data_IF_002886201233
#
_entry.id   IF_002886201233
#
_cell.length_a   1.000
_cell.length_b   1.000
_cell.length_c   1.000
_cell.angle_alpha   90.00
_cell.angle_beta   90.00
_cell.angle_gamma   90.00
#
_symmetry.space_group_name_H-M   'P 1'
#
loop_
_entity.id
_entity.type
_entity.pdbx_description
1 polymer ?
#
# COMPACT_ATOMS: atom_id res chain seq x y z
N UNK A 1 -38.54 18.09 -6.23
CA UNK A 1 -37.53 16.83 -5.36
C UNK A 1 -36.42 16.81 -6.20
N UNK A 2 -34.89 17.20 -6.37
CA UNK A 2 -34.07 17.28 -6.87
C UNK A 2 -33.64 15.95 -7.45
N UNK A 3 -33.53 15.70 -9.07
CA UNK A 3 -32.52 14.72 -9.26
C UNK A 3 -31.74 13.75 -8.76
N UNK A 4 -31.74 12.66 -7.92
CA UNK A 4 -30.85 11.57 -7.43
C UNK A 4 -29.62 11.47 -8.07
N UNK A 5 -28.52 11.64 -7.71
CA UNK A 5 -26.83 11.03 -8.47
C UNK A 5 -25.58 10.67 -7.67
N UNK A 6 -25.36 9.83 -8.31
CA UNK A 6 -24.15 9.60 -7.61
C UNK A 6 -23.03 11.06 -8.01
N UNK A 7 -22.08 10.87 -6.80
CA UNK A 7 -21.57 11.87 -6.27
C UNK A 7 -19.91 11.14 -6.54
N UNK A 8 -19.87 10.22 -6.33
CA UNK A 8 -18.81 9.18 -5.89
C UNK A 8 -18.85 7.72 -5.92
N UNK A 9 -18.26 7.14 -6.56
CA UNK A 9 -17.82 5.65 -6.29
C UNK A 9 -16.82 4.57 -6.09
N UNK A 10 -16.55 4.57 -4.78
CA UNK A 10 -15.65 3.66 -4.36
C UNK A 10 -15.45 1.92 -4.54
N UNK A 11 -14.40 1.91 -4.62
CA UNK A 11 -14.56 0.18 -5.19
C UNK A 11 -13.53 -0.09 -3.96
N UNK A 12 -14.35 -1.19 -3.32
CA UNK A 12 -13.51 -1.23 -1.82
C UNK A 12 -12.59 -2.72 -1.63
N UNK A 13 -12.74 -3.43 -2.80
CA UNK A 13 -12.56 -4.98 -2.86
C UNK A 13 -13.40 -5.87 -3.50
N UNK A 14 -13.57 -7.20 -3.08
CA UNK A 14 -14.28 -8.29 -4.04
C UNK A 14 -14.32 -9.66 -2.96
N UNK A 15 -15.45 -10.09 -2.76
CA UNK A 15 -15.93 -10.97 -1.98
C UNK A 15 -16.07 -12.53 -2.51
N UNK A 16 -15.56 -13.10 -2.65
CA UNK A 16 -15.57 -15.09 -2.68
C UNK A 16 -16.91 -15.40 -2.09
N UNK A 17 -18.06 -15.77 -3.06
CA UNK A 17 -19.23 -16.31 -2.26
C UNK A 17 -18.88 -18.09 -2.29
N UNK A 18 -19.93 -18.32 -1.86
CA UNK A 18 -19.23 -20.30 -2.08
C UNK A 18 -21.20 -20.38 -2.33
N UNK A 19 -22.09 -19.89 -2.19
CA UNK A 19 -23.47 -20.22 -2.72
C UNK A 19 -24.14 -19.35 -3.88
N UNK A 20 -25.57 -19.64 -4.76
CA UNK A 20 -25.51 -21.11 -4.99
C UNK A 20 -24.04 -21.69 -5.61
N UNK A 21 -22.79 -21.24 -6.14
CA UNK A 21 -21.94 -21.67 -6.35
C UNK A 21 -20.43 -21.13 -5.98
N UNK A 22 -19.44 -21.47 -6.24
CA UNK A 22 -18.04 -20.30 -6.06
C UNK A 22 -18.35 -19.43 -7.27
N UNK A 23 -18.49 -18.18 -6.83
CA UNK A 23 -18.88 -16.80 -7.44
C UNK A 23 -17.78 -15.69 -6.61
N UNK A 24 -17.85 -14.16 -7.60
CA UNK A 24 -17.11 -13.80 -7.07
C UNK A 24 -17.68 -12.47 -7.47
N UNK A 25 -18.00 -11.38 -5.99
CA UNK A 25 -18.69 -9.92 -5.74
C UNK A 25 -17.50 -8.54 -5.54
N UNK A 26 -17.71 -7.47 -6.64
CA UNK A 26 -16.94 -6.55 -6.72
C UNK A 26 -18.11 -5.81 -5.37
N UNK A 27 -17.24 -5.01 -4.67
CA UNK A 27 -17.55 -4.12 -2.93
C UNK A 27 -17.78 -2.64 -3.84
N UNK A 28 -18.72 -2.32 -3.67
CA UNK A 28 -18.66 -0.86 -4.38
C UNK A 28 -19.60 0.17 -2.80
N UNK A 29 -18.71 1.18 -2.41
CA UNK A 29 -19.17 2.20 -2.10
C UNK A 29 -19.81 3.25 -2.43
N UNK A 30 -21.06 3.83 -2.76
CA UNK A 30 -21.87 4.04 -3.63
C UNK A 30 -22.23 5.32 -2.79
N UNK A 31 -21.69 6.68 -3.30
CA UNK A 31 -21.96 7.92 -2.47
C UNK A 31 -22.93 8.37 -3.07
N UNK A 32 -24.26 9.14 -2.60
CA UNK A 32 -25.16 9.55 -3.77
C UNK A 32 -25.11 11.26 -3.23
N UNK A 33 -26.26 12.04 -4.10
CA UNK A 33 -26.24 13.51 -3.64
C UNK A 33 -27.05 13.88 -2.29
N UNK A 34 -27.49 12.97 -2.07
CA UNK A 34 -28.18 13.07 -0.49
C UNK A 34 -27.43 12.91 0.80
N UNK A 35 -25.97 12.88 0.58
CA UNK A 35 -24.97 12.34 1.16
C UNK A 35 -25.01 10.92 2.03
N UNK A 36 -25.94 10.45 1.75
CA UNK A 36 -26.01 8.88 1.45
C UNK A 36 -24.84 8.29 1.10
N UNK A 37 -24.86 6.97 2.00
CA UNK A 37 -23.18 5.73 1.72
C UNK A 37 -24.11 4.80 1.95
N UNK A 38 -23.61 3.99 0.64
CA UNK A 38 -24.71 2.65 0.41
C UNK A 38 -23.47 1.29 0.13
N UNK A 39 -23.48 0.43 0.51
CA UNK A 39 -22.40 -0.70 0.13
C UNK A 39 -22.91 -1.59 -0.95
N UNK A 40 -22.66 -1.91 -2.04
CA UNK A 40 -23.66 -2.95 -2.72
C UNK A 40 -22.67 -3.97 -3.27
N UNK A 41 -23.06 -4.43 -4.06
CA UNK A 41 -22.51 -5.89 -4.55
C UNK A 41 -22.37 -6.04 -6.11
N UNK A 42 -21.97 -6.35 -7.19
CA UNK A 42 -22.02 -6.94 -8.05
C UNK A 42 -21.08 -7.92 -9.23
N UNK A 43 -21.31 -8.18 -9.48
CA UNK A 43 -20.55 -9.43 -10.81
C UNK A 43 -19.87 -8.65 -11.43
N UNK A 44 -18.97 -8.97 -12.03
CA UNK A 44 -18.00 -8.89 -13.59
C UNK A 44 -19.51 -8.90 -14.83
N UNK A 45 -19.94 -9.92 -15.01
CA UNK A 45 -20.93 -10.35 -16.10
C UNK A 45 -21.85 -9.39 -15.84
N UNK A 46 -22.58 -8.75 -14.64
CA UNK A 46 -23.57 -7.69 -14.19
C UNK A 46 -22.81 -6.09 -14.79
N UNK A 47 -21.69 -5.99 -14.28
CA UNK A 47 -20.88 -4.67 -14.76
C UNK A 47 -20.56 -4.74 -16.28
N UNK A 48 -20.55 -5.72 -17.02
CA UNK A 48 -20.29 -5.94 -18.26
C UNK A 48 -21.71 -5.85 -19.20
N UNK A 49 -22.43 -6.25 -18.59
CA UNK A 49 -23.74 -6.33 -19.61
C UNK A 49 -24.60 -4.51 -19.36
N UNK A 50 -24.14 -4.00 -17.77
CA UNK A 50 -23.99 -2.60 -17.85
C UNK A 50 -23.66 -1.84 -18.82
N UNK A 51 -22.80 -2.21 -18.99
CA UNK A 51 -21.31 -1.02 -20.13
C UNK A 51 -22.07 -1.31 -21.46
N UNK A 52 -22.37 -2.39 -21.53
CA UNK A 52 -22.87 -3.07 -23.24
C UNK A 52 -24.22 -2.18 -23.62
N UNK A 53 -24.94 -2.15 -22.45
CA UNK A 53 -26.48 -1.09 -22.65
C UNK A 53 -26.10 0.16 -22.58
N UNK A 54 -25.39 0.47 -21.59
CA UNK A 54 -24.48 1.84 -21.80
C UNK A 54 -24.42 2.71 -23.38
N UNK A 55 -23.21 1.83 -23.74
CA UNK A 55 -22.91 1.81 -25.08
C UNK A 55 -23.94 2.03 -25.94
N UNK A 56 -24.99 1.28 -25.89
CA UNK A 56 -25.91 0.96 -27.03
C UNK A 56 -26.85 2.16 -26.59
N UNK A 57 -26.59 2.89 -25.50
CA UNK A 57 -27.44 4.31 -25.54
C UNK A 57 -27.14 5.67 -26.18
N UNK A 58 -25.44 5.23 -25.90
CA UNK A 58 -24.97 6.51 -26.39
C UNK A 58 -23.73 6.27 -26.88
N UNK A 59 -23.97 5.88 -28.54
CA UNK A 59 -22.96 5.29 -29.82
C UNK A 59 -22.36 6.44 -29.90
N UNK A 60 -22.78 7.88 -29.89
CA UNK A 60 -21.11 8.58 -30.28
C UNK A 60 -20.68 8.85 -29.20
N UNK A 61 -20.91 8.45 -28.24
CA UNK A 61 -19.94 8.98 -27.27
C UNK A 61 -19.31 7.65 -26.36
N UNK A 62 -19.99 6.42 -26.83
CA UNK A 62 -19.15 5.10 -26.92
C UNK A 62 -18.14 4.87 -27.87
N UNK A 63 -17.86 5.46 -28.55
CA UNK A 63 -17.17 5.45 -29.98
C UNK A 63 -17.47 5.04 -31.55
N UNK A 64 -19.02 4.14 -31.29
CA UNK A 64 -19.21 3.54 -32.24
C UNK A 64 -19.42 3.94 -33.59
N UNK A 65 -19.69 5.28 -33.33
CA UNK A 65 -20.04 6.31 -34.77
C UNK A 65 -18.25 7.09 -35.51
N UNK A 66 -17.82 7.59 -34.27
CA UNK A 66 -16.51 8.20 -34.57
C UNK A 66 -15.54 8.15 -33.46
N UNK A 67 -14.91 6.85 -33.55
CA UNK A 67 -13.69 6.83 -32.40
C UNK A 67 -12.83 8.09 -31.84
N UNK A 68 -12.75 9.54 -32.48
CA UNK A 68 -12.46 10.46 -31.56
C UNK A 68 -13.32 11.43 -30.88
N UNK A 69 -15.03 11.21 -30.58
CA UNK A 69 -16.05 11.23 -30.09
C UNK A 69 -16.28 10.38 -28.44
N UNK A 70 -15.49 9.42 -28.50
CA UNK A 70 -15.35 8.58 -27.32
C UNK A 70 -14.90 9.16 -26.04
N UNK A 71 -15.71 9.15 -25.21
CA UNK A 71 -15.42 9.85 -23.64
C UNK A 71 -15.79 7.85 -23.10
N UNK A 72 -17.04 7.16 -23.38
CA UNK A 72 -17.18 6.07 -22.65
C UNK A 72 -15.57 5.10 -22.20
N UNK A 73 -15.55 5.53 -20.74
CA UNK A 73 -14.43 4.67 -20.82
C UNK A 73 -14.56 2.76 -21.26
N UNK A 74 -13.21 2.43 -21.87
CA UNK A 74 -13.13 1.00 -22.04
C UNK A 74 -13.43 -0.14 -20.63
N UNK A 75 -14.27 -0.97 -20.78
CA UNK A 75 -14.01 -2.01 -20.23
C UNK A 75 -14.07 -3.81 -21.19
N UNK A 76 -12.91 -4.66 -20.51
CA UNK A 76 -12.95 -5.18 -21.02
C UNK A 76 -13.88 -6.36 -21.10
N UNK A 77 -13.69 -7.18 -22.16
CA UNK A 77 -14.81 -8.62 -22.00
C UNK A 77 -14.69 -9.19 -21.46
N UNK A 78 -15.29 -10.16 -20.81
CA UNK A 78 -15.21 -11.26 -19.67
C UNK A 78 -14.32 -11.94 -20.37
N UNK A 79 -13.40 -13.03 -19.36
CA UNK A 79 -13.24 -14.16 -20.05
C UNK A 79 -13.85 -15.42 -19.37
N UNK A 80 -13.94 -16.30 -20.08
CA UNK A 80 -14.67 -17.61 -20.33
C UNK A 80 -13.97 -18.32 -18.84
N UNK A 81 -12.88 -18.33 -18.15
CA UNK A 81 -12.71 -18.50 -16.56
C UNK A 81 -12.81 -17.57 -15.46
N UNK A 82 -13.19 -17.35 -14.83
CA UNK A 82 -13.11 -16.46 -13.51
C UNK A 82 -12.79 -17.19 -12.47
N UNK A 83 -11.36 -16.80 -12.09
CA UNK A 83 -10.87 -17.39 -11.20
C UNK A 83 -10.40 -16.43 -9.44
N UNK A 84 -10.30 -16.63 -8.71
CA UNK A 84 -10.11 -15.66 -7.51
C UNK A 84 -8.54 -14.38 -8.53
N UNK A 85 -7.50 -14.52 -8.82
CA UNK A 85 -6.20 -13.55 -10.01
C UNK A 85 -7.14 -12.72 -10.92
N UNK A 86 -7.93 -13.41 -11.58
CA UNK A 86 -8.75 -12.44 -12.52
C UNK A 86 -9.78 -11.64 -12.11
N UNK A 87 -10.16 -11.26 -10.92
CA UNK A 87 -10.71 -11.02 -10.28
C UNK A 87 -10.60 -9.77 -9.59
N UNK A 88 -9.22 -10.29 -8.84
CA UNK A 88 -8.07 -9.26 -8.34
C UNK A 88 -7.57 -8.67 -9.32
N UNK A 89 -6.99 -8.55 -10.19
CA UNK A 89 -6.55 -8.02 -11.38
C UNK A 89 -7.07 -7.11 -12.02
N UNK A 90 -8.96 -7.41 -12.29
CA UNK A 90 -9.63 -6.66 -12.54
C UNK A 90 -10.11 -5.01 -11.51
N UNK A 91 -9.31 -4.97 -10.11
CA UNK A 91 -10.63 -4.26 -9.69
C UNK A 91 -9.53 -2.72 -10.03
N UNK A 92 -8.42 -2.83 -10.20
CA UNK A 92 -7.86 -1.04 -10.63
C UNK A 92 -8.69 -1.12 -12.22
N UNK A 93 -9.57 -1.27 -13.12
CA UNK A 93 -9.73 -1.43 -14.44
C UNK A 93 -11.01 -0.89 -13.83
N UNK A 94 -11.42 -1.57 -12.90
CA UNK A 94 -13.13 -1.51 -12.13
C UNK A 94 -13.26 -0.18 -11.59
N UNK A 95 -11.90 0.28 -10.75
CA UNK A 95 -11.66 1.62 -10.27
C UNK A 95 -11.86 2.79 -10.69
N UNK A 96 -11.12 2.69 -11.71
CA UNK A 96 -10.78 3.34 -12.97
C UNK A 96 -12.09 3.87 -13.80
N UNK A 97 -12.71 2.71 -14.24
CA UNK A 97 -13.79 2.81 -14.82
C UNK A 97 -14.91 3.48 -14.43
N UNK A 98 -15.01 3.28 -13.04
CA UNK A 98 -16.11 3.93 -12.42
C UNK A 98 -16.02 5.70 -11.89
N UNK A 99 -14.84 5.65 -11.79
CA UNK A 99 -14.46 6.94 -11.85
C UNK A 99 -14.56 8.14 -12.77
N UNK A 100 -14.11 7.36 -13.78
CA UNK A 100 -14.42 8.19 -14.97
C UNK A 100 -16.13 7.97 -15.29
N UNK A 101 -16.65 7.28 -15.44
CA UNK A 101 -17.88 6.84 -15.67
C UNK A 101 -19.25 7.89 -14.54
N UNK A 102 -18.71 8.55 -13.34
CA UNK A 102 -18.89 9.33 -12.52
C UNK A 102 -18.61 10.85 -13.04
N UNK A 103 -18.15 11.06 -13.43
CA UNK A 103 -17.61 12.14 -14.13
C UNK A 103 -17.44 12.43 -15.54
N UNK A 104 -18.60 11.43 -16.44
CA UNK A 104 -18.97 12.02 -17.50
C UNK A 104 -20.04 12.95 -17.44
N UNK A 105 -20.37 13.61 -18.76
CA UNK A 105 -21.39 14.42 -18.74
C UNK A 105 -22.57 14.07 -18.32
N UNK A 106 -23.54 14.93 -17.40
CA UNK A 106 -24.68 14.77 -16.82
C UNK A 106 -25.29 13.82 -17.28
N UNK A 107 -26.04 14.41 -18.78
CA UNK A 107 -26.51 12.96 -19.53
C UNK A 107 -26.06 11.57 -19.88
N UNK A 108 -25.26 11.52 -19.69
CA UNK A 108 -24.71 9.42 -19.44
C UNK A 108 -24.58 9.48 -18.06
N UNK A 109 -23.69 10.59 -17.32
CA UNK A 109 -23.66 10.04 -15.48
C UNK A 109 -24.55 10.00 -14.65
N UNK A 110 -25.91 10.73 -14.96
CA UNK A 110 -26.82 10.33 -14.75
C UNK A 110 -28.08 9.72 -14.98
N UNK A 111 -27.92 9.43 -15.87
CA UNK A 111 -28.71 8.44 -16.79
C UNK A 111 -29.61 7.48 -15.89
N UNK A 112 -30.65 7.29 -15.87
CA UNK A 112 -31.46 6.15 -15.68
C UNK A 112 -30.52 5.08 -15.34
N UNK A 113 -29.84 4.30 -16.14
CA UNK A 113 -29.32 3.10 -16.38
C UNK A 113 -28.03 2.93 -15.18
N UNK A 114 -27.16 4.80 -15.87
CA UNK A 114 -26.46 4.31 -14.23
C UNK A 114 -26.71 4.23 -13.21
N UNK A 115 -27.56 5.35 -12.94
CA UNK A 115 -28.40 5.37 -11.57
C UNK A 115 -29.18 4.29 -11.08
N UNK A 116 -29.48 3.43 -11.43
CA UNK A 116 -30.40 2.17 -11.01
C UNK A 116 -29.35 1.08 -11.22
N UNK A 117 -28.29 1.17 -11.92
CA UNK A 117 -27.44 0.26 -11.62
C UNK A 117 -26.69 0.14 -10.34
N UNK A 118 -26.59 1.48 -9.42
CA UNK A 118 -25.48 1.02 -8.43
C UNK A 118 -26.76 1.57 -7.32
N UNK A 119 -27.71 1.72 -7.51
CA UNK A 119 -29.12 1.80 -6.05
C UNK A 119 -28.93 -0.06 -5.71
N UNK A 120 -29.41 -0.14 -4.00
CA UNK A 120 -29.44 -0.65 -3.59
C UNK A 120 -30.22 -2.03 -3.74
N UNK A 121 -29.86 -3.28 -3.81
CA UNK A 121 -30.63 -4.31 -4.48
C UNK A 121 -30.96 -4.80 -2.92
N UNK A 122 -32.38 -5.96 -2.87
CA UNK A 122 -32.08 -6.17 -1.59
C UNK A 122 -31.72 -7.61 -0.91
N UNK A 123 -30.42 -8.15 -2.37
CA UNK A 123 -29.62 -8.90 -2.20
C UNK A 123 -28.48 -8.15 -1.55
N UNK A 124 -28.50 -6.83 -1.32
CA UNK A 124 -27.40 -6.27 -0.91
C UNK A 124 -27.09 -5.89 0.60
N UNK A 125 -28.96 -6.21 0.88
CA UNK A 125 -28.95 -5.82 2.61
C UNK A 125 -28.81 -7.59 3.05
N UNK A 126 -29.51 -8.50 2.63
CA UNK A 126 -29.41 -9.67 3.24
C UNK A 126 -28.72 -10.82 2.03
N UNK A 127 -27.57 -10.40 2.34
CA UNK A 127 -26.63 -11.56 1.54
C UNK A 127 -27.33 -12.90 1.44
N UNK A 128 -27.63 -14.26 0.27
CA UNK A 128 -28.25 -15.29 0.40
C UNK A 128 -27.15 -16.17 1.28
N UNK A 129 -26.81 -16.62 2.25
CA UNK A 129 -26.16 -17.40 2.92
C UNK A 129 -26.41 -18.30 3.18
N UNK A 130 -26.19 -19.96 2.73
CA UNK A 130 -26.61 -21.25 3.58
C UNK A 130 -25.18 -21.07 5.02
N UNK A 131 -26.19 -21.00 5.86
CA UNK A 131 -25.61 -21.40 7.28
C UNK A 131 -24.68 -22.22 7.41
N UNK A 132 -25.03 -23.75 6.49
CA UNK A 132 -24.19 -24.99 6.54
C UNK A 132 -23.05 -24.48 5.66
N UNK A 133 -23.08 -23.78 4.84
CA UNK A 133 -21.73 -23.57 4.00
C UNK A 133 -20.17 -22.14 4.14
N UNK A 134 -19.47 -22.55 3.85
CA UNK A 134 -17.99 -21.67 4.18
C UNK A 134 -18.42 -19.92 4.03
N UNK A 135 -18.15 -19.55 5.18
CA UNK A 135 -18.21 -17.87 4.98
C UNK A 135 -17.56 -17.21 3.51
N UNK A 136 -18.30 -15.94 3.18
CA UNK A 136 -17.59 -15.70 1.79
C UNK A 136 -16.53 -15.19 2.57
N UNK A 137 -15.19 -14.64 1.45
CA UNK A 137 -14.06 -14.56 1.75
C UNK A 137 -13.92 -13.56 1.05
N UNK A 138 -13.47 -12.13 2.26
CA UNK A 138 -13.13 -10.94 1.33
C UNK A 138 -12.09 -10.46 1.20
N UNK A 139 -11.58 -9.89 0.35
CA UNK A 139 -10.49 -9.53 -0.45
C UNK A 139 -10.94 -8.21 -0.83
N UNK A 140 -9.99 -7.39 0.31
CA UNK A 140 -10.00 -5.48 0.21
C UNK A 140 -8.68 -4.76 -1.01
N UNK A 141 -9.20 -4.12 -1.82
CA UNK A 141 -8.11 -3.06 -2.50
C UNK A 141 -7.32 -2.76 -1.14
N UNK A 142 -5.92 -2.69 -1.52
CA UNK A 142 -4.97 -2.32 -0.90
C UNK A 142 -4.86 -0.68 -0.72
N UNK A 143 -5.21 -0.16 0.42
CA UNK A 143 -5.83 1.44 0.81
C UNK A 143 -3.68 2.15 0.77
N UNK A 144 -4.03 2.95 0.11
CA UNK A 144 -2.59 3.76 -0.12
C UNK A 144 -2.76 4.68 1.09
N UNK A 145 -2.03 4.69 1.57
CA UNK A 145 -2.00 5.11 3.60
C UNK A 145 -1.95 6.71 3.41
N UNK A 146 -2.93 7.31 2.66
CA UNK A 146 -3.25 8.50 2.45
C UNK A 146 -4.79 9.04 3.31
N UNK A 147 -4.94 8.55 4.43
CA UNK A 147 -6.61 8.88 5.45
C UNK A 147 -7.01 10.08 4.85
N UNK A 148 -7.98 10.31 4.38
CA UNK A 148 -8.16 11.37 3.96
C UNK A 148 -9.63 11.42 5.08
N UNK A 149 -10.15 12.61 5.92
CA UNK A 149 -11.06 12.77 6.67
C UNK A 149 -12.61 12.70 5.86
N UNK A 150 -12.74 12.38 5.07
CA UNK A 150 -14.15 11.87 4.24
C UNK A 150 -14.33 9.94 4.03
N UNK A 151 -13.52 9.51 5.07
CA UNK A 151 -13.26 8.06 4.88
C UNK A 151 -13.96 7.29 6.41
N UNK A 152 -14.89 8.48 7.03
CA UNK A 152 -15.18 7.98 8.33
C UNK A 152 -16.16 7.18 8.01
N UNK A 153 -17.25 7.49 7.50
CA UNK A 153 -18.69 6.75 6.75
C UNK A 153 -18.74 5.49 6.36
N UNK A 154 -17.91 4.94 5.85
CA UNK A 154 -17.65 3.24 5.22
C UNK A 154 -18.30 2.51 6.51
N UNK A 155 -18.79 1.13 6.31
CA UNK A 155 -18.59 0.34 7.30
C UNK A 155 -17.47 -0.36 7.87
N UNK A 156 -17.00 -0.04 8.94
CA UNK A 156 -15.88 -0.16 9.31
C UNK A 156 -15.56 -2.14 9.43
N UNK A 157 -15.42 -2.47 8.28
CA UNK A 157 -15.03 -4.27 8.03
C UNK A 157 -14.13 -4.07 8.76
N UNK A 158 -13.52 -4.82 10.33
CA UNK A 158 -12.90 -5.34 11.23
C UNK A 158 -11.97 -6.41 10.66
N UNK A 159 -10.47 -6.41 10.77
CA UNK A 159 -10.21 -7.38 10.36
C UNK A 159 -9.65 -8.26 11.61
N UNK A 160 -10.26 -9.68 11.24
CA UNK A 160 -10.52 -10.66 12.29
C UNK A 160 -9.35 -11.58 12.75
N UNK A 161 -8.48 -11.76 13.63
CA UNK A 161 -7.61 -12.23 14.32
C UNK A 161 -7.88 -13.16 14.81
N UNK A 162 -6.83 -14.70 15.12
CA UNK A 162 -7.04 -15.42 16.04
C UNK A 162 -6.06 -15.61 17.01
N UNK A 163 -6.45 -15.79 18.23
CA UNK A 163 -5.09 -15.49 19.44
C UNK A 163 -4.76 -17.10 19.50
N UNK A 164 -3.26 -17.07 19.29
CA UNK A 164 -2.48 -18.24 19.48
C UNK A 164 -2.36 -19.20 20.77
N UNK A 165 -2.37 -18.29 21.88
CA UNK A 165 -1.97 -18.77 22.85
C UNK A 165 -2.81 -18.06 23.93
N UNK A 166 -2.90 -18.47 25.19
CA UNK A 166 -3.33 -17.99 26.22
C UNK A 166 -2.98 -16.88 26.79
N UNK A 167 -3.68 -15.70 26.63
CA UNK A 167 -2.60 -14.44 26.97
C UNK A 167 -3.98 -13.70 28.65
N UNK A 168 -3.28 -13.80 29.96
CA UNK A 168 -3.90 -13.07 30.93
C UNK A 168 -3.18 -11.90 31.02
N UNK A 169 -4.42 -10.61 31.47
CA UNK A 169 -5.07 -9.44 31.42
C UNK A 169 -3.72 -8.66 32.44
N UNK A 170 -2.43 -7.76 32.45
CA UNK A 170 -2.05 -7.38 33.53
C UNK A 170 -2.83 -6.12 33.85
N UNK A 171 -3.64 -5.74 33.10
CA UNK A 171 -4.29 -3.84 34.16
C UNK A 171 -5.83 -4.79 33.67
N UNK A 172 -6.22 -2.84 33.65
CA UNK A 172 -7.96 -3.18 33.54
C UNK A 172 -8.60 -2.71 32.27
N UNK A 173 -7.17 -2.00 31.62
CA UNK A 173 -7.39 -1.72 30.11
C UNK A 173 -7.07 -2.67 28.80
N UNK A 174 -6.37 -3.78 29.41
CA UNK A 174 -5.99 -4.78 28.70
C UNK A 174 -7.40 -6.25 28.61
N UNK A 175 -7.67 -7.04 27.74
CA UNK A 175 -8.10 -8.06 27.18
C UNK A 175 -7.50 -9.41 27.59
N UNK A 176 -7.92 -10.44 28.04
CA UNK A 176 -7.25 -11.30 28.41
C UNK A 176 -8.26 -12.60 27.16
N UNK A 177 -7.15 -13.13 26.56
CA UNK A 177 -7.77 -14.08 25.70
C UNK A 177 -7.11 -15.51 26.03
N UNK A 178 -8.21 -16.40 24.95
CA UNK A 178 -8.08 -17.88 24.95
C UNK A 178 -7.55 -18.24 23.72
N UNK A 179 -6.53 -19.08 23.55
CA UNK A 179 -6.36 -20.22 22.53
C UNK A 179 -7.17 -20.15 21.82
N UNK A 180 -7.09 -19.76 20.73
CA UNK A 180 -8.36 -20.03 19.39
C UNK A 180 -9.68 -19.05 19.86
N UNK A 181 -9.41 -18.10 20.67
CA UNK A 181 -10.62 -17.12 20.29
C UNK A 181 -10.38 -16.30 19.13
N UNK A 182 -11.27 -15.71 18.48
CA UNK A 182 -11.54 -14.67 17.40
C UNK A 182 -11.80 -13.90 17.84
N UNK A 183 -11.03 -12.64 17.29
CA UNK A 183 -10.79 -11.04 17.98
C UNK A 183 -11.26 -10.56 16.57
N UNK A 184 -11.92 -9.48 16.66
CA UNK A 184 -11.69 -8.21 15.71
C UNK A 184 -10.94 -6.76 16.03
N UNK A 185 -9.95 -6.59 15.31
CA UNK A 185 -9.04 -5.50 15.66
C UNK A 185 -9.85 -4.42 14.95
N UNK A 186 -9.58 -3.36 16.18
CA UNK A 186 -10.39 -1.86 15.69
C UNK A 186 -9.13 -0.78 15.67
N UNK A 187 -8.02 -0.94 16.24
CA UNK A 187 -6.84 -0.48 15.89
C UNK A 187 -5.48 -1.20 16.37
N UNK A 188 -4.90 -1.16 15.17
CA UNK A 188 -3.26 -1.48 15.08
C UNK A 188 -2.54 -0.50 15.99
N UNK A 189 -1.35 -0.82 16.40
CA UNK A 189 -0.72 0.35 17.01
C UNK A 189 0.92 -0.49 16.90
N UNK A 190 2.04 0.40 16.16
CA UNK A 190 3.07 0.23 15.97
C UNK A 190 3.78 -0.07 17.71
N UNK A 191 3.30 0.40 19.01
CA UNK A 191 3.64 -0.37 20.24
C UNK A 191 3.35 -1.48 20.40
N UNK A 192 3.24 -2.60 19.55
CA UNK A 192 2.99 -3.88 19.82
C UNK A 192 1.37 -4.51 20.73
N UNK A 193 0.79 -3.29 20.77
CA UNK A 193 -0.46 -3.05 21.37
C UNK A 193 -1.79 -3.25 20.49
N UNK A 194 -2.36 -4.16 20.45
CA UNK A 194 -3.23 -3.55 19.40
C UNK A 194 -5.10 -3.57 20.12
N UNK A 195 -5.93 -2.55 19.96
CA UNK A 195 -6.93 -2.31 20.55
C UNK A 195 -8.26 -4.14 19.82
N UNK A 196 -8.83 -4.58 20.35
CA UNK A 196 -9.79 -5.70 19.76
C UNK A 196 -10.78 -6.08 20.67
N UNK A 197 -11.83 -6.44 19.85
CA UNK A 197 -13.15 -6.61 20.30
C UNK A 197 -13.47 -8.29 20.47
N UNK A 198 -13.43 -8.95 21.87
CA UNK A 198 -14.07 -10.14 21.54
C UNK A 198 -15.40 -10.14 21.93
N UNK A 199 -16.61 -10.42 21.19
CA UNK A 199 -18.02 -10.91 21.71
C UNK A 199 -18.48 -9.38 21.92
N UNK A 200 -18.75 -9.09 23.53
CA UNK A 200 -19.12 -8.14 24.35
C UNK A 200 -17.91 -7.56 24.85
N UNK A 201 -16.85 -7.71 24.75
CA UNK A 201 -15.87 -7.45 25.52
C UNK A 201 -14.78 -6.67 24.48
N UNK A 202 -13.70 -5.75 25.20
CA UNK A 202 -12.92 -4.69 23.92
C UNK A 202 -11.63 -4.23 25.28
N UNK A 203 -10.67 -4.66 24.57
CA UNK A 203 -9.34 -3.95 25.12
C UNK A 203 -7.94 -4.16 24.77
N UNK A 204 -7.22 -3.97 24.83
CA UNK A 204 -6.00 -3.87 24.94
C UNK A 204 -5.05 -5.48 24.69
N UNK A 205 -4.72 -5.88 23.90
CA UNK A 205 -4.15 -7.16 23.38
C UNK A 205 -2.67 -7.39 22.81
N UNK A 206 -1.74 -8.27 23.30
CA UNK A 206 -0.62 -7.96 22.60
C UNK A 206 -0.71 -8.53 20.88
N UNK A 207 -0.27 -7.82 20.37
CA UNK A 207 -0.01 -8.27 18.41
C UNK A 207 0.28 -9.79 18.59
N UNK A 208 1.80 -9.67 19.45
CA UNK A 208 2.53 -11.18 19.19
C UNK A 208 1.35 -12.54 20.01
N UNK A 209 0.16 -12.44 19.99
CA UNK A 209 -0.03 -13.30 20.52
C UNK A 209 -1.57 -14.14 19.59
N UNK A 210 -1.74 -12.60 18.53
CA UNK A 210 -2.60 -12.91 17.53
C UNK A 210 -2.24 -13.48 16.13
N UNK A 211 -3.26 -14.31 15.27
CA UNK A 211 -2.64 -14.34 14.14
C UNK A 211 -3.66 -14.30 12.85
N UNK A 212 -3.62 -13.10 11.83
CA UNK A 212 -4.43 -13.44 10.88
C UNK A 212 -5.09 -14.25 10.51
N UNK A 213 -6.76 -14.48 10.02
CA UNK A 213 -7.02 -15.72 9.20
C UNK A 213 -7.28 -15.74 7.78
N UNK A 214 -6.74 -14.97 7.29
CA UNK A 214 -6.29 -14.98 6.21
C UNK A 214 -5.14 -15.38 5.43
N UNK A 215 -4.01 -15.46 6.26
CA UNK A 215 -3.10 -15.86 6.67
C UNK A 215 -2.37 -15.70 7.43
N UNK A 216 -0.71 -16.13 7.78
CA UNK A 216 0.30 -16.07 8.43
C UNK A 216 1.17 -15.12 8.17
N UNK A 217 1.34 -14.35 7.39
CA UNK A 217 1.89 -12.54 7.34
C UNK A 217 1.06 -11.69 7.46
N UNK A 218 1.39 -10.40 7.98
CA UNK A 218 1.14 -9.59 9.09
C UNK A 218 0.72 -8.54 7.12
N UNK A 219 -0.19 -8.02 6.72
CA UNK A 219 -0.12 -7.83 5.16
C UNK A 219 -0.57 -5.94 5.51
N UNK A 220 -0.23 -5.38 6.99
CA UNK A 220 -0.32 -4.15 7.10
C UNK A 220 1.02 -3.77 7.56
N UNK A 221 2.06 -4.59 7.69
CA UNK A 221 3.90 -4.78 7.84
C UNK A 221 4.51 -3.73 6.41
N UNK A 222 5.27 -2.53 7.71
CA UNK A 222 6.02 -2.04 6.79
C UNK A 222 7.40 -2.74 6.29
N UNK A 223 7.50 -2.40 4.53
CA UNK A 223 9.25 -2.63 4.65
C UNK A 223 9.83 -2.23 5.33
N UNK A 224 11.34 -2.65 5.67
CA UNK A 224 12.39 -2.41 6.07
C UNK A 224 12.72 -1.22 5.16
N UNK A 225 13.00 0.01 6.27
CA UNK A 225 13.97 0.96 5.87
C UNK A 225 15.28 1.33 6.19
N UNK A 226 16.24 0.29 5.24
CA UNK A 226 18.10 0.33 5.63
C UNK A 226 18.77 1.58 5.71
N UNK A 227 17.75 2.62 5.32
CA UNK A 227 18.58 4.17 5.63
C UNK A 227 18.72 5.03 6.92
N UNK A 228 17.65 4.01 7.43
CA UNK A 228 17.16 4.51 9.46
C UNK A 228 16.70 5.60 9.46
N UNK A 229 16.08 5.68 10.12
CA UNK A 229 15.44 6.99 11.54
C UNK A 229 15.89 7.01 12.30
N UNK A 230 16.56 8.04 13.05
CA UNK A 230 17.60 8.28 13.75
C UNK A 230 16.00 8.60 15.40
N UNK A 231 16.34 7.81 16.10
CA UNK A 231 15.43 7.75 17.10
C UNK A 231 16.68 7.71 18.83
N UNK A 232 16.11 8.80 19.75
CA UNK A 232 17.00 8.35 21.36
C UNK A 232 15.85 7.22 21.93
N UNK A 233 16.92 6.68 22.72
CA UNK A 233 16.78 6.08 23.77
C UNK A 233 15.96 6.55 25.12
N UNK A 234 14.85 6.09 25.48
CA UNK A 234 13.80 7.26 26.53
C UNK A 234 14.20 6.67 27.60
N UNK A 235 14.44 5.04 28.01
CA UNK A 235 14.45 4.21 28.96
C UNK A 235 15.32 2.79 28.61
N UNK A 236 16.16 2.58 29.34
CA UNK A 236 16.90 1.26 28.99
C UNK A 236 16.27 0.36 29.35
N UNK A 237 16.98 -0.75 28.58
CA UNK A 237 16.74 -2.30 28.57
C UNK A 237 17.86 -2.98 28.03
N UNK A 238 17.42 -4.37 28.89
CA UNK A 238 18.89 -5.16 29.03
C UNK A 238 17.86 -6.32 28.10
N UNK A 239 18.48 -6.84 26.81
CA UNK A 239 18.48 -8.26 26.13
C UNK A 239 18.05 -9.62 26.90
N UNK A 240 17.28 -9.93 26.40
CA UNK A 240 16.93 -10.82 27.29
C UNK A 240 17.33 -12.20 26.41
N UNK A 241 16.88 -11.95 24.87
CA UNK A 241 17.14 -12.81 24.03
C UNK A 241 18.08 -12.25 23.26
N UNK A 242 18.74 -13.44 22.46
CA UNK A 242 20.34 -13.68 21.49
C UNK A 242 20.01 -12.11 20.51
N UNK A 243 18.81 -12.03 19.86
CA UNK A 243 18.38 -11.37 18.93
C UNK A 243 18.17 -9.83 19.39
N UNK A 244 18.31 -9.71 20.38
CA UNK A 244 17.59 -8.18 21.31
C UNK A 244 18.97 -7.00 21.46
N UNK A 245 18.83 -6.03 21.92
CA UNK A 245 19.93 -5.24 22.07
C UNK A 245 20.11 -4.74 23.53
N UNK A 246 20.84 -4.79 24.08
CA UNK A 246 21.15 -4.16 25.31
C UNK A 246 21.43 -2.38 25.43
N UNK A 247 20.31 -1.82 25.70
CA UNK A 247 20.84 -0.37 25.38
C UNK A 247 20.46 0.71 26.73
N UNK A 248 21.06 1.74 26.58
CA UNK A 248 21.06 2.95 27.73
C UNK A 248 19.87 3.95 27.55
N UNK A 249 19.33 4.81 28.37
CA UNK A 249 18.67 6.27 28.27
C UNK A 249 19.91 6.73 27.28
N UNK A 250 19.35 7.60 27.05
CA UNK A 250 20.24 8.88 26.00
C UNK A 250 20.85 8.25 24.62
N UNK A 251 21.20 6.71 24.65
CA UNK A 251 21.79 6.38 23.20
C UNK A 251 20.68 6.77 21.73
N UNK A 252 21.81 6.92 20.87
CA UNK A 252 21.07 7.72 19.61
C UNK A 252 21.26 6.20 18.80
N UNK A 253 20.08 6.20 18.05
CA UNK A 253 19.97 4.76 17.48
C UNK A 253 19.24 4.97 16.58
N UNK A 254 19.73 4.09 14.72
CA UNK A 254 18.66 4.34 14.01
C UNK A 254 17.71 2.60 13.71
N UNK A 255 16.49 3.18 13.59
CA UNK A 255 15.24 2.58 13.76
C UNK A 255 15.48 2.02 12.27
N UNK A 256 15.38 0.50 12.04
CA UNK A 256 15.41 0.38 9.89
C UNK A 256 14.14 -0.48 9.78
N UNK A 257 13.63 -0.93 10.71
CA UNK A 257 12.07 -1.70 10.73
C UNK A 257 11.04 -1.44 11.77
N UNK A 258 10.17 -0.58 11.46
CA UNK A 258 9.06 -0.63 12.22
C UNK A 258 8.07 -1.85 12.35
N UNK A 259 8.01 -3.34 12.68
CA UNK A 259 7.43 -3.86 13.28
C UNK A 259 6.31 -3.40 13.83
N UNK A 260 5.02 -4.66 13.66
CA UNK A 260 3.72 -3.90 14.50
C UNK A 260 3.48 -4.73 15.93
N UNK A 261 4.15 -5.72 16.08
CA UNK A 261 4.51 -6.04 17.40
C UNK A 261 5.03 -5.58 18.38
N UNK A 262 5.42 -4.60 18.37
CA UNK A 262 6.15 -3.44 19.10
C UNK A 262 7.80 -3.53 19.50
N UNK A 263 8.06 -4.42 18.85
CA UNK A 263 9.08 -4.92 18.89
C UNK A 263 10.28 -4.27 17.29
N UNK A 264 11.07 -3.38 17.19
CA UNK A 264 11.19 -2.75 16.05
C UNK A 264 12.69 -3.38 16.07
N UNK A 265 13.22 -3.20 14.55
CA UNK A 265 14.79 -3.81 14.44
C UNK A 265 15.47 -2.49 14.23
N UNK A 266 16.21 -2.12 15.04
CA UNK A 266 17.44 -1.13 15.32
C UNK A 266 18.77 -1.48 14.82
N UNK A 267 19.47 -0.40 14.76
CA UNK A 267 20.66 -0.41 14.33
C UNK A 267 21.51 0.71 15.59
N UNK A 268 22.46 -0.21 15.96
CA UNK A 268 23.57 0.64 16.60
C UNK A 268 25.03 0.61 16.19
N UNK A 269 25.85 1.23 15.45
CA UNK A 269 26.79 0.91 14.81
C UNK A 269 26.23 -0.12 13.69
N UNK A 270 27.31 -1.15 13.68
CA UNK A 270 27.38 -2.16 13.03
C UNK A 270 26.35 -3.39 13.51
N UNK A 271 25.79 -2.83 14.82
CA UNK A 271 24.93 -4.24 15.40
C UNK A 271 23.44 -4.04 15.02
N UNK A 272 22.45 -5.07 14.81
CA UNK A 272 20.93 -4.75 14.72
C UNK A 272 20.53 -5.66 15.92
N UNK A 273 19.42 -5.53 16.08
CA UNK A 273 18.33 -6.37 17.16
C UNK A 273 17.66 -5.68 17.39
N UNK A 274 16.11 -6.57 18.27
CA UNK A 274 15.35 -5.43 18.62
C UNK A 274 15.31 -4.76 19.64
N UNK A 275 14.40 -4.08 19.79
CA UNK A 275 14.54 -2.84 21.11
C UNK A 275 12.81 -2.92 21.14
N UNK A 276 12.16 -2.79 22.16
CA UNK A 276 10.56 -2.15 22.50
C UNK A 276 10.74 -0.80 21.98
N UNK A 277 9.75 -0.19 21.16
CA UNK A 277 9.05 0.91 20.48
C UNK A 277 8.77 1.65 21.18
N UNK A 278 8.06 1.44 22.26
CA UNK A 278 7.66 2.31 23.47
C UNK A 278 8.78 2.76 24.45
N UNK A 279 10.40 2.51 24.44
CA UNK A 279 11.46 3.18 24.64
C UNK A 279 12.18 4.07 23.65
N UNK A 280 11.33 4.28 22.76
CA UNK A 280 12.65 4.93 21.62
C UNK A 280 11.43 6.52 21.28
N UNK A 281 12.13 7.62 20.59
CA UNK A 281 11.28 8.83 20.76
C UNK A 281 12.14 9.07 19.44
N UNK A 282 11.49 9.78 18.33
CA UNK A 282 12.10 10.40 17.25
C UNK A 282 13.24 11.33 17.34
N UNK A 283 14.32 11.43 17.27
CA UNK A 283 15.31 12.61 17.01
C UNK A 283 14.68 14.26 16.74
N UNK A 284 14.67 15.05 17.62
CA UNK A 284 13.89 16.19 17.11
C UNK A 284 12.81 16.25 17.31
N UNK A 285 11.72 15.52 17.82
CA UNK A 285 10.97 15.67 18.04
C UNK A 285 10.39 16.17 19.38
N UNK A 286 9.75 17.46 20.16
CA UNK A 286 9.50 18.22 21.28
C UNK A 286 8.62 16.45 22.06
N UNK A 287 8.68 16.02 22.93
CA UNK A 287 7.38 15.49 24.16
C UNK A 287 6.19 16.15 23.88
N UNK A 288 5.36 15.58 22.85
CA UNK A 288 4.02 16.03 22.77
C UNK A 288 3.90 14.75 23.82
N UNK A 289 3.00 15.30 24.07
CA UNK A 289 1.97 14.18 25.08
C UNK A 289 1.10 13.14 24.28
N UNK A 290 1.64 12.30 23.58
CA UNK A 290 0.92 11.48 22.93
C UNK A 290 -0.64 10.75 23.77
N UNK A 291 -1.94 11.18 23.24
CA UNK A 291 -2.73 11.02 23.90
C UNK A 291 -3.11 9.60 24.03
N UNK A 292 -2.68 8.26 23.85
CA UNK A 292 -2.97 7.23 23.94
C UNK A 292 -2.89 6.68 25.50
N UNK A 293 -3.77 6.19 25.23
CA UNK A 293 -4.61 5.25 27.14
C UNK A 293 -3.18 3.91 27.49
N UNK A 294 -2.59 4.11 26.72
CA UNK A 294 -1.35 2.79 26.43
C UNK A 294 -0.03 3.03 27.41
N UNK A 295 0.26 4.26 28.18
CA UNK A 295 1.03 5.27 28.91
C UNK A 295 1.21 4.22 30.24
N UNK A 296 0.53 3.39 30.86
CA UNK A 296 0.65 2.46 31.36
C UNK A 296 0.76 0.56 31.64
N UNK A 297 0.97 0.95 30.07
CA UNK A 297 1.18 -0.65 29.28
C UNK A 297 2.29 -1.12 29.42
N UNK A 298 2.63 -2.48 30.46
CA UNK A 298 4.36 -2.66 30.21
C UNK A 298 4.67 -3.16 28.20
N UNK A 299 5.94 -3.51 27.90
CA UNK A 299 6.38 -4.09 27.15
C UNK A 299 5.54 -4.98 26.68
N UNK A 300 5.28 -5.39 25.33
CA UNK A 300 4.42 -6.39 24.54
C UNK A 300 5.22 -7.54 24.82
N UNK A 301 4.02 -8.77 25.58
CA UNK A 301 5.50 -10.25 25.33
C UNK A 301 5.64 -10.15 23.91
N UNK A 302 7.13 -11.43 23.31
CA UNK A 302 7.67 -10.94 22.26
C UNK A 302 6.71 -12.65 21.99
N UNK A 303 6.56 -12.92 20.53
CA UNK A 303 6.30 -14.26 20.15
C UNK A 303 6.67 -15.38 20.71
N UNK A 304 8.63 -15.26 20.30
CA UNK A 304 9.34 -15.76 20.60
C UNK A 304 9.34 -16.37 22.08
N UNK A 305 8.83 -15.67 22.64
CA UNK A 305 8.62 -16.27 24.73
C UNK A 305 7.21 -17.09 24.76
N UNK A 306 6.45 -17.08 23.20
CA UNK A 306 5.20 -17.84 23.47
C UNK A 306 5.05 -19.60 23.54
N UNK A 307 5.57 -20.40 24.46
CA UNK A 307 6.07 -21.46 24.56
C UNK A 307 4.91 -22.43 23.53
N UNK A 308 3.41 -22.38 24.03
CA UNK A 308 2.70 -23.44 23.04
C UNK A 308 1.74 -22.45 22.25
N UNK A 309 2.61 -21.59 21.18
CA UNK A 309 1.36 -21.06 20.09
C UNK A 309 0.49 -21.92 19.41
N UNK A 310 -0.20 -22.39 18.86
CA UNK A 310 -1.49 -22.85 18.74
C UNK A 310 -1.46 -22.54 17.24
N UNK A 311 -0.78 -21.85 16.07
CA UNK A 311 -1.44 -21.69 14.65
C UNK A 311 -2.60 -22.33 13.79
N UNK A 312 -3.30 -21.85 13.38
CA UNK A 312 -4.29 -22.29 11.88
C UNK A 312 -3.63 -22.39 10.59
N UNK A 313 -2.52 -22.15 10.54
CA UNK A 313 -1.79 -22.21 9.38
C UNK A 313 -0.92 -23.47 9.02
N UNK A 314 -0.50 -23.72 8.40
CA UNK A 314 0.52 -25.03 8.06
C UNK A 314 1.52 -24.35 7.80
N UNK A 315 2.18 -22.95 7.28
CA UNK A 315 3.20 -22.69 6.67
C UNK A 315 3.27 -21.33 8.09
N UNK A 316 4.09 -21.04 8.50
CA UNK A 316 4.92 -20.28 9.20
C UNK A 316 4.53 -18.92 8.70
N UNK A 317 4.74 -18.17 9.68
CA UNK A 317 4.72 -16.63 8.84
C UNK A 317 6.32 -16.22 8.43
N UNK A 318 7.01 -15.53 7.50
CA UNK A 318 7.89 -14.83 6.83
C UNK A 318 8.19 -14.19 7.91
N UNK A 319 9.40 -14.00 8.91
CA UNK A 319 9.85 -13.41 9.25
C UNK A 319 11.68 -13.05 8.81
N UNK A 320 12.58 -11.81 8.60
CA UNK A 320 13.49 -11.77 8.31
C UNK A 320 14.15 -11.97 9.52
N UNK A 321 15.60 -13.00 9.35
CA UNK A 321 16.81 -12.97 9.91
C UNK A 321 17.45 -11.64 11.00
N UNK A 322 17.65 -11.50 11.96
CA UNK A 322 18.99 -11.03 12.68
C UNK A 322 20.21 -10.69 11.44
N UNK A 323 20.80 -12.02 11.08
CA UNK A 323 21.41 -11.87 10.23
C UNK A 323 21.60 -11.36 8.53
N UNK A 324 20.56 -11.83 8.59
CA UNK A 324 19.94 -11.09 6.99
C UNK A 324 19.55 -9.24 7.07
N UNK A 325 19.45 -9.03 8.30
CA UNK A 325 18.38 -7.45 8.71
C UNK A 325 20.14 -6.85 8.66
N UNK A 326 21.71 -7.77 9.09
CA UNK A 326 22.63 -7.13 9.49
C UNK A 326 23.38 -7.17 8.36
N UNK A 327 23.69 -8.09 7.67
CA UNK A 327 23.65 -7.85 6.19
C UNK A 327 23.41 -6.98 5.01
N UNK A 328 21.93 -6.63 5.20
CA UNK A 328 21.64 -5.93 4.19
C UNK A 328 21.77 -4.37 4.94
N UNK A 329 21.41 -4.61 6.04
CA UNK A 329 22.28 -3.10 7.05
C UNK A 329 23.58 -2.59 6.61
N UNK A 330 24.38 -3.64 6.52
CA UNK A 330 26.07 -2.99 6.02
C UNK A 330 26.38 -3.00 4.73
N UNK A 331 25.26 -3.42 3.97
CA UNK A 331 25.49 -3.41 2.32
C UNK A 331 25.37 -1.92 2.50
N UNK A 332 24.35 -1.76 2.45
CA UNK A 332 23.74 -0.13 2.34
C UNK A 332 24.00 0.56 2.96
N UNK A 333 24.91 0.92 4.08
CA UNK A 333 25.77 1.26 4.75
C UNK A 333 27.34 1.58 3.80
N UNK A 334 27.68 0.41 3.44
CA UNK A 334 28.87 0.64 2.44
C UNK A 334 28.60 1.15 1.07
N UNK A 335 27.15 1.38 0.43
CA UNK A 335 26.71 1.62 -0.55
C UNK A 335 26.89 3.38 -0.67
N UNK A 336 26.57 3.91 0.56
CA UNK A 336 26.17 5.16 1.05
C UNK A 336 28.01 5.51 1.49
N UNK A 337 28.56 5.22 2.08
CA UNK A 337 30.31 5.13 1.82
C UNK A 337 30.79 5.77 0.74
N UNK A 338 30.64 4.66 -0.15
CA UNK A 338 31.17 4.58 -1.10
C UNK A 338 30.90 5.55 -2.29
N UNK A 339 29.25 6.21 -2.09
CA UNK A 339 29.05 7.21 -2.78
C UNK A 339 29.57 8.69 -2.02
N UNK A 340 29.50 8.88 -0.93
CA UNK A 340 30.06 10.14 -0.41
C UNK A 340 31.37 10.18 -0.46
N UNK A 341 32.51 9.01 -0.28
CA UNK A 341 33.51 9.12 -1.11
C UNK A 341 33.69 9.23 -2.71
N UNK A 342 33.34 9.38 -3.40
CA UNK A 342 33.29 9.75 -4.76
C UNK A 342 33.24 10.76 -4.62
N UNK A 343 32.23 11.75 -4.00
CA UNK A 343 31.69 12.89 -4.09
C UNK A 343 33.19 13.90 -3.25
N UNK A 344 33.82 13.43 -1.88
CA UNK A 344 35.23 13.47 -1.43
C UNK A 344 36.02 14.05 -2.37
N UNK A 345 36.57 12.65 -3.04
CA UNK A 345 37.60 12.98 -4.21
C UNK A 345 37.86 13.63 -5.42
N UNK A 346 36.44 14.45 -5.41
CA UNK A 346 36.56 15.35 -6.35
C UNK A 346 37.04 17.00 -6.20
N UNK A 347 36.75 17.08 -4.84
CA UNK A 347 37.40 18.26 -4.29
C UNK A 347 39.09 18.36 -3.68
N UNK A 348 39.75 17.20 -3.73
CA UNK A 348 41.43 17.36 -3.49
C UNK A 348 42.07 17.07 -4.84
N UNK A 349 42.20 18.94 -5.02
CA UNK A 349 43.33 18.86 -6.02
C UNK A 349 44.77 19.24 -4.93
N UNK A 350 45.60 18.20 -5.52
CA UNK A 350 46.98 18.16 -4.88
C UNK A 350 47.56 18.89 -5.79
N UNK A 351 47.97 20.36 -6.07
CA UNK A 351 49.66 20.81 -6.81
C UNK A 351 50.09 20.08 -6.97
N UNK A 352 50.91 19.29 -7.22
CA UNK A 352 52.69 19.29 -7.66
C UNK A 352 52.84 18.19 -9.15
N UNK A 353 53.37 19.13 -10.37
CA UNK A 353 54.62 18.68 -10.86
C UNK A 353 54.91 17.30 -11.49
N UNK A 354 54.71 17.33 -13.01
CA UNK A 354 55.19 15.97 -13.56
C UNK A 354 56.68 15.70 -13.46
N UNK A 355 56.87 14.80 -13.78
CA UNK A 355 58.41 14.68 -14.72
C UNK A 355 58.39 12.72 -14.76
N UNK A 356 58.02 12.05 -15.89
CA UNK A 356 58.54 11.22 -16.42
C UNK A 356 58.97 9.73 -15.83
N UNK A 357 58.57 8.42 -15.97
CA UNK A 357 59.09 7.63 -17.31
C UNK A 357 58.04 6.14 -16.77
N UNK A 358 57.64 5.35 -18.12
CA UNK A 358 57.63 4.56 -18.52
C UNK A 358 56.36 3.14 -18.09
N UNK A 359 56.12 2.74 -19.26
CA UNK A 359 55.66 1.32 -19.26
C UNK A 359 54.42 0.87 -19.05
N UNK A 360 53.27 0.66 -19.64
CA UNK A 360 51.90 0.15 -19.99
C UNK A 360 51.62 -1.09 -19.60
N UNK A 361 49.71 -0.99 -19.02
CA UNK A 361 48.46 -1.43 -19.03
C UNK A 361 47.73 -1.26 -19.95
N UNK A 362 47.52 -1.89 -20.52
CA UNK A 362 46.03 -1.94 -22.19
C UNK A 362 44.82 -1.13 -21.35
N UNK A 363 44.23 -0.04 -22.08
CA UNK A 363 42.70 0.32 -21.76
C UNK A 363 41.99 -0.48 -22.16
N UNK A 364 40.51 -0.68 -22.32
CA UNK A 364 40.01 -0.96 -23.03
C UNK A 364 38.97 0.09 -23.92
N UNK A 365 38.57 -0.45 -24.84
CA UNK A 365 38.15 0.31 -26.27
C UNK A 365 36.87 0.85 -26.09
N UNK A 366 36.85 2.16 -25.94
CA UNK A 366 35.75 2.74 -26.27
C UNK A 366 34.95 2.77 -27.36
N UNK A 367 33.72 2.19 -27.65
CA UNK A 367 32.87 1.68 -28.96
C UNK A 367 32.94 3.43 -29.79
N UNK A 368 32.96 3.65 -30.85
CA UNK A 368 32.61 5.09 -31.70
C UNK A 368 31.37 5.46 -31.27
N UNK A 369 31.36 6.99 -31.15
CA UNK A 369 29.74 7.06 -30.85
C UNK A 369 28.81 7.01 -32.12
N UNK A 370 27.59 6.49 -32.01
CA UNK A 370 26.49 5.94 -32.86
C UNK A 370 26.36 7.17 -33.68
N UNK A 371 26.21 7.54 -35.43
CA UNK A 371 25.93 8.23 -35.83
C UNK A 371 24.96 8.56 -35.38
N UNK A 372 24.53 10.20 -36.19
CA UNK A 372 23.13 10.93 -35.37
C UNK A 372 22.04 10.49 -36.17
N UNK A 373 22.12 10.02 -37.64
CA UNK A 373 21.19 9.47 -38.09
C UNK A 373 20.54 7.50 -37.16
N UNK A 374 21.50 7.07 -36.86
CA UNK A 374 21.28 5.30 -36.22
C UNK A 374 20.84 6.28 -34.55
N UNK A 375 21.15 7.37 -34.20
CA UNK A 375 19.93 7.87 -32.79
C UNK A 375 18.82 8.41 -33.25
N UNK A 376 18.55 9.03 -34.53
CA UNK A 376 17.17 9.35 -34.54
C UNK A 376 16.10 7.95 -34.90
N UNK A 377 16.64 7.29 -35.64
CA UNK A 377 15.90 5.37 -35.84
C UNK A 377 14.98 4.66 -34.33
N UNK A 378 16.20 4.97 -33.59
CA UNK A 378 16.00 4.33 -31.85
C UNK A 378 15.20 4.82 -31.01
N UNK A 379 14.91 6.23 -31.47
CA UNK A 379 14.12 7.29 -30.41
C UNK A 379 12.68 6.83 -30.90
N UNK A 380 11.65 6.88 -29.78
CA UNK A 380 10.11 6.61 -29.78
C UNK A 380 9.60 7.35 -30.46
N UNK A 381 8.70 7.39 -31.36
CA UNK A 381 7.26 8.41 -31.97
C UNK A 381 7.00 10.16 -31.12
N UNK A 382 7.29 9.65 -29.79
CA UNK A 382 7.03 10.94 -29.10
C UNK A 382 7.97 11.85 -29.24
N UNK A 383 9.06 11.41 -29.30
CA UNK A 383 10.52 12.16 -29.34
C UNK A 383 10.40 12.77 -31.20
N UNK A 384 10.21 11.59 -31.56
CA UNK A 384 10.53 12.31 -33.25
C UNK A 384 9.59 13.82 -33.36
N UNK A 385 7.97 13.63 -32.98
CA UNK A 385 7.18 14.49 -32.95
C UNK A 385 7.70 15.75 -32.51
N UNK A 386 8.40 15.84 -30.85
CA UNK A 386 8.82 17.19 -30.58
C UNK A 386 9.85 17.95 -31.19
N UNK A 387 10.87 16.94 -31.29
CA UNK A 387 11.89 17.51 -32.85
C UNK A 387 11.41 18.29 -33.97
N UNK A 388 10.22 17.74 -34.14
CA UNK A 388 9.72 18.00 -35.63
C UNK A 388 8.85 19.81 -35.22
N UNK A 389 8.47 19.61 -34.34
CA UNK A 389 7.67 20.60 -33.86
C UNK A 389 8.62 21.57 -33.37
N UNK A 390 10.02 21.28 -32.92
CA UNK A 390 10.77 22.36 -32.37
C UNK A 390 11.63 23.14 -33.70
N UNK A 391 11.64 22.19 -34.54
CA UNK A 391 12.64 22.71 -35.88
C UNK A 391 11.36 23.91 -36.98
N UNK A 392 9.90 23.56 -36.62
CA UNK A 392 8.97 24.28 -37.57
C UNK A 392 8.52 25.58 -36.21
N UNK A 393 8.89 25.43 -35.01
CA UNK A 393 9.12 26.94 -34.14
C UNK A 393 10.40 27.60 -34.29
N UNK A 394 11.24 27.02 -34.96
CA UNK A 394 12.32 27.58 -35.25
C UNK A 394 12.71 28.11 -36.47
N UNK A 395 12.19 28.12 -37.52
CA UNK A 395 11.71 28.30 -38.59
C UNK A 395 10.92 29.38 -39.41
N UNK A 396 9.89 29.94 -37.76
CA UNK A 396 8.13 30.56 -38.14
C UNK A 396 9.47 32.01 -37.20
N UNK A 397 10.14 31.73 -36.49
CA UNK A 397 10.86 32.53 -35.31
C UNK A 397 11.92 33.80 -36.50
N UNK A 398 12.60 32.57 -37.44
CA UNK A 398 13.68 33.08 -38.36
C UNK A 398 13.02 34.04 -39.41
N UNK A 399 11.50 33.66 -39.71
CA UNK A 399 11.04 34.68 -41.04
C UNK A 399 10.48 35.98 -40.54
N UNK A 400 10.03 36.42 -39.11
CA UNK A 400 9.54 37.27 -38.48
C UNK A 400 10.69 38.46 -38.41
N UNK A 401 11.76 37.97 -38.55
CA UNK A 401 12.87 39.00 -38.17
C UNK A 401 13.50 39.53 -39.16
N UNK A 402 13.03 39.21 -40.50
CA UNK A 402 13.61 40.10 -41.73
C UNK A 402 12.62 41.32 -42.20
N UNK A 403 11.25 41.60 -41.51
CA UNK A 403 10.59 42.52 -42.09
C UNK A 403 10.40 43.24 -40.94
N UNK A 404 11.41 44.05 -40.60
CA UNK A 404 11.09 45.91 -39.62
C UNK A 404 12.71 45.79 -39.50
N UNK A 405 13.26 46.84 -40.70
CA UNK A 405 14.45 48.49 -40.21
C UNK A 405 13.77 49.14 -41.83
N UNK A 406 13.29 50.47 -41.15
CA UNK A 406 12.88 51.05 -42.10
C UNK A 406 13.79 51.51 -43.33
#
# INVERSE_FOLDING_TARGET
>A
MGDTFIRHIELLGYEKRFFPSQHYVYMFLVKWNDLSEKLIYRRFTEIYEFHKALKEMFPIESGDINAENRIIPHLPAPKWFDGQRSTQSRQGTLAEYCYTLVNLPHKISRCLHVVSFFEVRPDDMNPITDSQIRKPEVFLLPKDAKKNASDITGPIVLQTYRAIADYEKSSKSEMALKAGDVVDVVEKSETGWWFCQLKNKRGWVPAAYLEPMDGPDESEEQEPNYAGELYVVQKSYTAVEEDELTLKEGDTIEVIHKLLDGWWVVRKDETTGYYPSMYLQKSGEVNTPKKSGLRNHNIPPRRSTIRNAKSIHNKGRKQISQETYRRNSKKYMQNRRNMRGNLQKKDIIPEKNEQEENKSKAQPAIPPRPSKDLIMNRCTESTRRKIIYQRCAESVARASITVRKP
#
